data_IF_484167057160
#
_entry.id   IF_484167057160
#
_cell.length_a   1.000
_cell.length_b   1.000
_cell.length_c   1.000
_cell.angle_alpha   90.00
_cell.angle_beta   90.00
_cell.angle_gamma   90.00
#
_symmetry.space_group_name_H-M   'P 1'
#
loop_
_entity.id
_entity.type
_entity.pdbx_description
1 polymer ?
#
# COMPACT_ATOMS: atom_id res chain seq x y z
N UNK A 1 -23.13 0.18 38.30
CA UNK A 1 -22.34 -0.54 37.60
C UNK A 1 -21.37 -0.10 37.16
N UNK A 2 -20.35 -1.00 37.51
CA UNK A 2 -19.02 -0.22 36.91
C UNK A 2 -18.66 -0.35 35.35
N UNK A 3 -18.18 0.79 34.80
CA UNK A 3 -18.11 0.90 34.15
C UNK A 3 -16.94 0.21 33.22
N UNK A 4 -17.13 -0.91 32.47
CA UNK A 4 -15.64 -1.76 32.32
C UNK A 4 -15.32 -1.12 30.47
N UNK A 5 -14.62 -0.33 30.92
CA UNK A 5 -14.22 0.11 29.38
C UNK A 5 -13.43 -1.27 28.95
N UNK A 6 -13.65 -2.04 28.26
CA UNK A 6 -13.19 -2.91 26.64
C UNK A 6 -13.13 -2.14 26.00
N UNK A 7 -11.82 -2.03 25.75
CA UNK A 7 -10.83 -1.34 24.57
C UNK A 7 -10.89 -2.53 23.79
N UNK A 8 -11.59 -2.55 22.54
CA UNK A 8 -11.82 -3.45 21.63
C UNK A 8 -10.72 -3.62 20.84
N UNK A 9 -9.28 -4.07 20.77
CA UNK A 9 -7.94 -4.06 20.18
C UNK A 9 -8.41 -4.85 18.81
N UNK A 10 -8.89 -3.62 17.86
CA UNK A 10 -8.21 -4.06 16.20
C UNK A 10 -7.37 -4.61 16.09
N UNK A 11 -7.20 -5.54 15.51
CA UNK A 11 -5.81 -5.93 15.09
C UNK A 11 -4.97 -4.82 13.96
N UNK A 12 -3.91 -4.56 14.86
CA UNK A 12 -2.85 -3.29 14.99
C UNK A 12 -2.53 -3.06 13.54
N UNK A 13 -2.28 -3.91 12.74
CA UNK A 13 -1.70 -3.74 11.49
C UNK A 13 -2.67 -3.05 10.36
N UNK A 14 -3.99 -2.24 10.71
CA UNK A 14 -4.72 -1.67 10.04
C UNK A 14 -4.76 -0.10 10.47
N UNK A 15 -3.48 0.26 11.02
CA UNK A 15 -3.79 1.48 11.56
C UNK A 15 -3.07 2.79 11.55
N UNK A 16 -1.69 2.39 10.40
CA UNK A 16 -0.99 3.09 10.36
C UNK A 16 -2.11 4.69 9.65
N UNK A 17 -2.33 5.68 10.38
CA UNK A 17 -3.36 6.78 10.19
C UNK A 17 -4.54 7.28 11.30
N UNK A 18 -4.73 6.26 11.73
CA UNK A 18 -6.14 6.64 13.02
C UNK A 18 -5.75 7.41 14.09
N UNK A 19 -4.33 7.40 14.10
CA UNK A 19 -4.31 8.68 15.65
C UNK A 19 -5.14 9.50 15.94
N UNK A 20 -6.09 9.90 14.89
CA UNK A 20 -6.43 11.39 14.84
C UNK A 20 -8.03 10.81 15.50
N UNK A 21 -8.83 9.75 14.64
CA UNK A 21 -10.20 9.35 14.91
C UNK A 21 -11.12 10.39 15.89
N UNK A 22 -11.90 10.51 15.05
CA UNK A 22 -13.37 10.91 16.51
C UNK A 22 -13.99 10.00 16.70
N UNK A 23 -13.95 9.40 17.99
CA UNK A 23 -15.65 9.11 18.23
C UNK A 23 -16.89 9.40 18.13
N UNK A 24 -17.56 9.47 17.16
CA UNK A 24 -18.88 10.40 16.97
C UNK A 24 -19.82 9.95 17.42
N UNK A 25 -20.39 8.42 17.60
CA UNK A 25 -21.07 7.74 18.27
C UNK A 25 -20.54 6.88 18.90
N UNK A 26 -21.05 6.22 20.37
CA UNK A 26 -20.86 5.00 21.02
C UNK A 26 -21.90 5.22 22.12
N UNK A 27 -23.12 3.92 21.34
CA UNK A 27 -24.24 3.71 22.08
C UNK A 27 -24.50 2.35 22.21
N UNK A 28 -25.14 1.68 23.08
CA UNK A 28 -25.65 0.27 23.17
C UNK A 28 -25.09 -1.06 22.17
N UNK A 29 -23.65 -0.75 22.55
CA UNK A 29 -22.45 -1.57 21.94
C UNK A 29 -22.18 -1.16 20.20
N UNK A 30 -22.76 -0.37 20.13
CA UNK A 30 -22.23 0.24 18.67
C UNK A 30 -21.25 1.15 18.67
N UNK A 31 -20.00 1.31 18.12
CA UNK A 31 -19.19 2.33 17.80
C UNK A 31 -18.90 2.87 16.54
N UNK A 32 -18.87 3.94 16.47
CA UNK A 32 -19.23 4.82 14.76
C UNK A 32 -17.89 5.72 15.01
N UNK A 33 -16.53 5.29 14.42
CA UNK A 33 -15.56 6.44 14.51
C UNK A 33 -15.28 7.04 13.43
N UNK A 34 -15.59 8.49 12.84
CA UNK A 34 -15.04 9.25 11.73
C UNK A 34 -14.02 9.67 11.70
N UNK A 35 -12.81 9.40 11.07
CA UNK A 35 -11.50 10.25 10.48
C UNK A 35 -11.45 10.67 9.01
N UNK A 36 -10.13 11.48 9.45
CA UNK A 36 -9.77 12.14 7.92
C UNK A 36 -8.35 12.93 7.27
N UNK A 37 -8.22 13.08 6.73
CA UNK A 37 -7.49 13.95 7.02
C UNK A 37 -7.62 14.90 5.66
N UNK A 38 -7.01 16.07 5.41
CA UNK A 38 -6.76 17.55 4.48
C UNK A 38 -4.99 17.44 4.36
N UNK A 39 -4.91 17.24 3.21
CA UNK A 39 -3.32 17.68 2.79
C UNK A 39 -3.43 18.54 1.76
N UNK A 40 -2.72 19.96 2.38
CA UNK A 40 -2.30 20.68 1.66
C UNK A 40 -0.97 20.68 1.28
N UNK A 41 -0.37 19.98 -0.28
CA UNK A 41 0.73 19.27 -0.82
C UNK A 41 1.12 20.27 -2.04
N UNK A 42 2.37 20.18 -2.10
CA UNK A 42 2.76 20.98 -3.44
C UNK A 42 3.80 20.06 -3.68
N UNK A 43 4.00 19.83 -5.21
CA UNK A 43 5.66 18.93 -5.33
C UNK A 43 6.52 20.10 -6.50
N UNK A 44 7.77 20.49 -6.43
CA UNK A 44 8.42 20.92 -7.49
C UNK A 44 9.56 20.00 -7.84
N UNK A 45 9.52 20.17 -9.37
CA UNK A 45 10.06 19.08 -10.00
C UNK A 45 10.39 19.72 -11.46
N UNK A 46 11.72 19.20 -11.92
CA UNK A 46 11.39 19.57 -13.19
C UNK A 46 10.56 18.80 -14.35
N UNK A 47 10.01 18.20 -13.70
CA UNK A 47 8.86 16.99 -14.71
C UNK A 47 7.92 17.64 -14.37
N UNK A 48 7.35 18.36 -15.63
CA UNK A 48 5.94 18.93 -15.42
C UNK A 48 4.84 18.04 -15.37
N UNK A 49 4.80 16.90 -15.51
CA UNK A 49 3.81 16.00 -15.21
C UNK A 49 3.48 15.79 -13.71
N UNK A 50 4.66 15.81 -12.72
CA UNK A 50 3.70 15.69 -11.56
C UNK A 50 4.04 16.96 -10.60
N UNK A 51 5.22 18.30 -10.71
CA UNK A 51 5.26 19.50 -10.53
C UNK A 51 3.48 20.29 -10.29
N UNK A 52 3.75 21.07 -9.62
CA UNK A 52 2.86 21.42 -8.68
C UNK A 52 1.84 21.19 -7.89
N UNK A 53 0.28 21.19 -7.74
CA UNK A 53 -0.57 21.46 -6.43
C UNK A 53 -1.20 19.72 -6.68
N UNK A 54 -0.84 19.12 -5.31
CA UNK A 54 -0.97 17.71 -5.33
C UNK A 54 -1.97 17.56 -4.29
N UNK A 55 -2.51 18.67 -3.72
CA UNK A 55 -3.72 18.90 -2.14
C UNK A 55 -5.07 17.68 -2.25
N UNK A 56 -4.77 16.78 -1.53
CA UNK A 56 -6.00 16.07 -1.52
C UNK A 56 -6.48 15.96 -0.14
N UNK A 57 -8.05 15.53 0.36
CA UNK A 57 -8.33 14.79 1.04
C UNK A 57 -8.91 13.42 1.46
N UNK A 58 -8.59 12.57 2.50
CA UNK A 58 -9.05 11.30 3.07
C UNK A 58 -10.22 11.48 3.93
N UNK A 59 -11.13 11.09 3.64
CA UNK A 59 -12.50 10.91 4.78
C UNK A 59 -13.48 9.24 4.63
N UNK A 60 -13.23 9.01 5.57
CA UNK A 60 -13.78 7.30 6.13
C UNK A 60 -14.21 7.36 7.48
N UNK A 61 -14.75 5.95 7.43
CA UNK A 61 -15.96 5.34 8.94
C UNK A 61 -14.91 4.59 9.31
N UNK A 62 -15.30 4.14 10.45
CA UNK A 62 -14.74 2.61 10.62
C UNK A 62 -15.67 2.39 12.11
N UNK A 63 -16.86 1.13 11.76
CA UNK A 63 -17.65 0.91 12.81
C UNK A 63 -17.31 -0.27 13.35
N UNK A 64 -18.27 -0.66 15.00
CA UNK A 64 -18.13 -1.82 15.34
C UNK A 64 -19.56 -1.66 15.99
N UNK A 65 -19.69 -3.19 15.95
CA UNK A 65 -21.09 -3.24 16.61
C UNK A 65 -20.43 -4.41 17.29
N UNK A 66 -20.56 -4.36 18.99
CA UNK A 66 -20.86 -5.72 19.76
C UNK A 66 -22.36 -6.93 19.78
N UNK A 67 -21.90 -8.07 19.17
CA UNK A 67 -22.93 -9.10 18.58
C UNK A 67 -22.98 -9.84 19.93
N UNK A 68 -21.75 -10.41 20.82
CA UNK A 68 -21.24 -10.96 21.73
C UNK A 68 -20.27 -11.04 22.59
N UNK A 69 -19.74 -11.12 23.89
CA UNK A 69 -18.99 -11.24 24.49
C UNK A 69 -17.17 -11.83 23.48
N UNK A 70 -17.77 -12.46 22.65
CA UNK A 70 -16.97 -13.50 21.78
C UNK A 70 -17.15 -13.11 20.16
N UNK A 71 -17.95 -12.02 19.90
CA UNK A 71 -18.46 -11.62 18.24
C UNK A 71 -18.79 -10.43 18.39
N UNK A 72 -17.91 -9.65 17.56
CA UNK A 72 -17.88 -8.34 17.23
C UNK A 72 -18.12 -8.32 15.31
N UNK A 73 -18.63 -7.63 14.82
CA UNK A 73 -19.32 -7.15 13.45
C UNK A 73 -18.42 -5.75 13.35
N UNK A 74 -17.66 -5.58 11.91
CA UNK A 74 -16.88 -4.14 12.01
C UNK A 74 -16.74 -3.86 10.41
N UNK A 75 -16.89 -2.52 10.02
CA UNK A 75 -16.65 -2.42 8.85
C UNK A 75 -15.93 -0.78 8.82
N UNK A 76 -15.40 -0.36 7.61
CA UNK A 76 -14.03 0.49 7.38
C UNK A 76 -14.83 0.59 5.90
N UNK A 77 -14.83 2.01 5.96
CA UNK A 77 -14.84 2.79 4.16
C UNK A 77 -13.64 4.30 3.87
N UNK A 78 -12.77 4.10 3.10
CA UNK A 78 -12.04 5.22 3.19
C UNK A 78 -12.44 5.76 1.65
N UNK A 79 -12.31 7.06 1.46
CA UNK A 79 -12.57 7.77 0.54
C UNK A 79 -10.97 8.87 0.31
N UNK A 80 -10.54 8.99 -0.75
CA UNK A 80 -9.58 10.04 -1.31
C UNK A 80 -10.58 10.88 -2.59
N UNK A 81 -10.35 12.18 -1.77
CA UNK A 81 -10.50 13.26 -2.82
C UNK A 81 -9.39 14.23 -3.58
N UNK A 82 -9.21 14.28 -4.94
CA UNK A 82 -8.48 15.25 -4.87
C UNK A 82 -8.72 16.80 -5.54
N UNK A 83 -8.06 17.52 -4.70
CA UNK A 83 -8.32 19.12 -4.29
C UNK A 83 -7.19 20.04 -5.38
N UNK A 84 -6.81 19.21 -6.23
CA UNK A 84 -5.61 20.09 -6.86
C UNK A 84 -6.06 20.03 -8.52
N UNK A 85 -7.59 19.56 -9.20
CA UNK A 85 -8.16 20.02 -10.46
C UNK A 85 -9.23 21.22 -10.62
N UNK A 86 -9.46 21.60 -11.45
CA UNK A 86 -10.41 22.90 -11.66
C UNK A 86 -11.76 21.97 -11.39
N UNK A 87 -12.87 22.86 -11.27
CA UNK A 87 -14.46 22.53 -10.83
C UNK A 87 -14.95 21.61 -12.20
N UNK A 88 -14.59 22.10 -13.13
CA UNK A 88 -14.65 21.24 -14.73
C UNK A 88 -14.39 20.01 -15.13
N UNK A 89 -13.50 19.81 -14.45
CA UNK A 89 -12.62 18.29 -14.75
C UNK A 89 -12.86 17.29 -13.95
N UNK A 90 -12.26 15.84 -13.93
CA UNK A 90 -12.87 14.63 -13.85
C UNK A 90 -11.59 14.46 -12.66
N UNK A 91 -12.19 14.91 -11.07
CA UNK A 91 -10.75 15.22 -9.86
C UNK A 91 -10.47 13.55 -9.63
N UNK A 92 -10.57 12.25 -10.47
CA UNK A 92 -10.22 11.18 -10.47
C UNK A 92 -10.43 10.43 -8.86
N UNK A 93 -11.39 10.80 -8.42
CA UNK A 93 -11.52 10.87 -6.75
C UNK A 93 -11.80 8.93 -7.10
N UNK A 94 -11.38 8.13 -5.26
CA UNK A 94 -11.53 7.25 -5.41
C UNK A 94 -11.95 6.19 -4.05
N UNK A 95 -12.10 4.81 -4.08
CA UNK A 95 -12.34 4.39 -2.68
C UNK A 95 -10.89 3.88 -2.71
N UNK A 96 -10.32 3.79 -1.35
CA UNK A 96 -9.14 3.02 -0.82
C UNK A 96 -9.57 1.82 -0.30
N UNK A 97 -10.50 1.66 0.91
CA UNK A 97 -10.93 0.98 1.65
C UNK A 97 -12.47 0.46 1.74
N UNK A 98 -13.16 -0.44 1.57
CA UNK A 98 -14.40 -0.47 1.67
C UNK A 98 -14.68 -2.13 2.07
N UNK A 99 -14.78 -2.07 3.12
CA UNK A 99 -15.06 -3.88 3.43
C UNK A 99 -15.69 -4.10 4.76
N UNK A 100 -15.96 -5.44 5.37
CA UNK A 100 -16.85 -5.76 6.50
C UNK A 100 -16.15 -6.64 7.24
N UNK A 101 -16.72 -7.39 8.19
CA UNK A 101 -16.15 -8.26 8.76
C UNK A 101 -16.57 -8.35 9.79
N UNK A 102 -16.41 -9.95 10.78
CA UNK A 102 -16.17 -10.58 12.09
C UNK A 102 -14.99 -10.57 12.74
N UNK A 103 -15.36 -10.43 14.33
CA UNK A 103 -14.09 -10.78 15.02
C UNK A 103 -14.50 -11.76 15.96
N UNK A 104 -13.41 -12.89 16.06
CA UNK A 104 -14.31 -14.38 17.09
C UNK A 104 -13.42 -14.02 18.14
N UNK A 105 -13.19 -13.27 19.05
CA UNK A 105 -12.78 -13.27 19.66
C UNK A 105 -11.15 -13.40 19.82
N UNK A 106 -10.37 -14.46 20.53
CA UNK A 106 -9.05 -14.31 20.04
C UNK A 106 -8.92 -15.72 19.43
N UNK A 107 -10.08 -16.21 18.33
CA UNK A 107 -9.90 -17.00 17.06
C UNK A 107 -9.73 -16.20 15.58
N UNK A 108 -9.68 -15.06 15.84
CA UNK A 108 -9.04 -14.17 14.86
C UNK A 108 -10.03 -13.46 14.36
N UNK A 109 -9.99 -12.96 12.88
CA UNK A 109 -11.35 -12.11 12.26
C UNK A 109 -11.37 -12.39 10.96
N UNK A 110 -11.90 -12.23 10.28
CA UNK A 110 -12.38 -12.39 8.64
C UNK A 110 -13.11 -11.23 8.34
N UNK A 111 -12.63 -11.01 6.98
CA UNK A 111 -12.93 -9.36 6.22
C UNK A 111 -13.28 -10.25 4.72
N UNK A 112 -14.46 -9.08 4.20
CA UNK A 112 -14.08 -8.94 2.92
C UNK A 112 -14.56 -8.15 2.30
N UNK A 113 -13.67 -7.47 1.35
CA UNK A 113 -14.64 -6.43 0.24
C UNK A 113 -13.19 -5.58 -0.35
N UNK A 114 -12.92 -4.68 -0.76
CA UNK A 114 -11.44 -3.87 -0.76
C UNK A 114 -10.92 -3.53 0.42
N UNK A 115 -10.06 -4.53 0.48
CA UNK A 115 -8.74 -4.21 1.80
C UNK A 115 -7.69 -4.56 1.35
N UNK A 116 -6.46 -4.46 1.94
CA UNK A 116 -4.86 -4.46 1.94
C UNK A 116 -4.41 -5.97 1.70
N UNK A 117 -3.56 -6.36 0.42
CA UNK A 117 -3.04 -7.50 -0.15
C UNK A 117 -2.16 -7.61 1.13
N UNK A 118 -1.84 -9.21 1.50
CA UNK A 118 -1.26 -9.74 2.34
C UNK A 118 0.41 -9.25 1.99
N UNK A 119 0.90 -8.97 0.96
CA UNK A 119 2.38 -8.61 0.93
C UNK A 119 2.61 -7.11 1.72
N UNK A 120 1.50 -6.56 1.76
CA UNK A 120 2.08 -5.19 2.62
C UNK A 120 1.66 -5.37 4.24
N UNK A 121 1.14 -6.34 4.86
CA UNK A 121 1.64 -6.91 6.04
C UNK A 121 3.59 -7.22 6.42
N UNK A 122 4.36 -7.17 5.04
CA UNK A 122 5.80 -6.95 5.57
C UNK A 122 6.02 -5.38 4.87
N UNK A 123 5.34 -4.50 3.84
CA UNK A 123 5.70 -3.95 3.05
C UNK A 123 5.38 -2.23 4.21
N UNK A 124 4.19 -2.66 5.13
CA UNK A 124 3.86 -1.70 6.08
C UNK A 124 5.14 -1.34 6.86
N UNK A 125 6.21 -2.13 6.87
CA UNK A 125 7.45 -1.75 7.67
C UNK A 125 8.53 -1.25 7.41
N UNK A 126 8.22 -0.17 5.82
CA UNK A 126 9.12 0.60 5.59
C UNK A 126 7.96 1.40 4.44
N UNK A 127 7.19 1.62 4.59
CA UNK A 127 5.54 2.29 3.97
C UNK A 127 5.54 3.61 5.33
N UNK A 128 6.80 4.72 5.45
CA UNK A 128 7.05 5.68 6.62
C UNK A 128 7.22 7.04 5.84
N UNK A 129 8.07 7.01 4.58
CA UNK A 129 8.33 8.59 4.18
C UNK A 129 6.67 9.19 4.20
N UNK A 130 6.78 10.65 4.09
CA UNK A 130 5.77 11.54 4.41
C UNK A 130 4.95 11.33 3.29
N UNK A 131 5.59 11.21 1.64
CA UNK A 131 5.07 11.57 0.67
C UNK A 131 5.29 10.37 -0.87
N UNK A 132 6.29 9.75 -0.35
CA UNK A 132 7.59 9.37 -1.25
C UNK A 132 7.21 7.94 -0.81
N UNK A 133 6.28 7.54 -0.33
CA UNK A 133 6.54 6.00 -0.01
C UNK A 133 5.86 5.27 -0.56
N UNK A 134 5.85 3.70 -0.57
CA UNK A 134 5.30 2.65 -1.12
C UNK A 134 5.17 2.44 -2.90
N UNK A 135 6.55 3.52 -3.33
CA UNK A 135 7.05 3.56 -4.86
C UNK A 135 7.56 1.61 -5.43
N UNK A 136 7.92 0.85 -4.54
CA UNK A 136 7.88 -0.42 -5.07
C UNK A 136 6.98 -0.93 -5.27
N UNK A 137 5.74 -1.16 -4.83
CA UNK A 137 4.41 -1.60 -5.31
C UNK A 137 3.68 -0.95 -5.64
N UNK A 138 2.03 -1.22 -5.74
CA UNK A 138 1.09 -0.22 -5.97
C UNK A 138 -0.59 -0.79 -5.90
N UNK A 139 -1.31 0.40 -5.64
CA UNK A 139 -2.47 -0.46 -5.11
C UNK A 139 -3.07 -1.04 -6.91
N UNK A 140 -4.25 -2.23 -6.57
CA UNK A 140 -4.80 -3.17 -7.85
C UNK A 140 -3.60 -3.83 -8.62
N UNK A 141 -2.48 -3.81 -7.63
CA UNK A 141 -1.20 -4.91 -8.22
C UNK A 141 -1.48 -6.00 -7.67
N UNK A 142 -2.32 -7.01 -7.92
CA UNK A 142 -2.43 -8.26 -7.00
C UNK A 142 -2.84 -8.43 -5.66
N UNK A 143 -1.67 -8.68 -4.92
CA UNK A 143 -1.91 -8.66 -3.55
C UNK A 143 -1.11 -8.09 -2.89
N UNK A 144 -0.44 -7.25 -3.30
CA UNK A 144 1.32 -6.22 -3.18
C UNK A 144 0.47 -5.15 -2.29
N UNK A 145 -0.87 -4.27 -2.35
CA UNK A 145 -1.08 -3.55 -1.52
C UNK A 145 -2.31 -3.47 -1.45
N UNK A 146 -3.23 -2.08 -1.49
CA UNK A 146 -5.14 -2.02 -1.62
C UNK A 146 -4.98 -2.61 -3.15
N UNK A 147 -6.27 -3.74 -2.66
CA UNK A 147 -6.95 -4.47 -3.98
C UNK A 147 -8.68 -4.60 -3.29
N UNK A 148 -9.21 -5.19 -4.50
CA UNK A 148 -10.70 -5.51 -4.75
C UNK A 148 -10.95 -6.91 -4.73
N UNK A 149 -12.17 -6.87 -3.27
CA UNK A 149 -12.57 -8.96 -3.55
C UNK A 149 -11.56 -9.39 -2.93
N UNK A 150 -11.14 -9.22 -1.65
CA UNK A 150 -10.26 -9.89 -0.60
C UNK A 150 -11.26 -10.61 0.02
N UNK A 151 -10.91 -12.17 -0.07
CA UNK A 151 -11.32 -12.38 1.74
C UNK A 151 -10.24 -12.61 2.37
N UNK A 152 -10.19 -12.19 3.70
CA UNK A 152 -8.86 -12.17 4.62
C UNK A 152 -9.23 -12.81 6.52
N UNK A 153 -8.30 -13.92 6.28
CA UNK A 153 -8.19 -14.17 7.60
C UNK A 153 -7.07 -13.99 8.23
N UNK A 154 -7.35 -13.71 9.35
CA UNK A 154 -5.91 -12.90 10.58
C UNK A 154 -6.39 -13.77 11.88
N UNK A 155 -5.18 -14.01 12.26
CA UNK A 155 -5.25 -14.20 13.84
C UNK A 155 -4.37 -13.36 14.28
N UNK A 156 -4.37 -13.02 15.67
CA UNK A 156 -3.32 -12.76 16.40
C UNK A 156 -2.99 -13.79 17.71
N UNK A 157 -1.18 -14.03 18.24
CA UNK A 157 -0.99 -14.11 18.74
C UNK A 157 -1.09 -16.44 18.51
N UNK A 158 -1.57 -16.82 17.56
CA UNK A 158 -1.60 -17.86 17.29
C UNK A 158 -2.23 -18.36 17.99
N UNK A 159 -3.59 -17.74 18.10
CA UNK A 159 -4.79 -18.35 18.82
C UNK A 159 -4.34 -18.83 20.20
N UNK A 160 -3.90 -18.05 20.67
CA UNK A 160 -3.00 -17.72 22.28
C UNK A 160 -1.98 -18.91 22.61
N UNK A 161 -1.47 -19.24 21.23
CA UNK A 161 -0.15 -19.91 21.63
C UNK A 161 0.70 -19.70 21.84
N UNK A 162 1.16 -18.53 20.65
CA UNK A 162 2.46 -18.06 20.60
C UNK A 162 2.13 -16.16 20.80
N UNK A 163 2.48 -16.06 22.02
CA UNK A 163 2.56 -14.10 22.11
C UNK A 163 2.79 -13.24 20.91
N UNK A 164 2.54 -12.38 20.34
CA UNK A 164 3.42 -11.80 19.21
C UNK A 164 3.24 -12.38 18.06
N UNK A 165 3.24 -14.01 17.52
CA UNK A 165 3.04 -14.48 16.47
C UNK A 165 1.74 -14.00 15.72
N UNK A 166 1.66 -13.29 14.59
CA UNK A 166 0.39 -13.03 13.89
C UNK A 166 0.45 -13.74 12.62
N UNK A 167 -0.52 -14.11 11.84
CA UNK A 167 -0.55 -15.03 10.86
C UNK A 167 -1.89 -14.05 9.86
N UNK A 168 -2.31 -14.33 8.47
CA UNK A 168 -2.73 -13.87 7.61
C UNK A 168 -2.87 -15.09 6.55
N UNK A 169 -4.43 -15.59 6.18
CA UNK A 169 -4.75 -16.11 5.43
C UNK A 169 -5.35 -15.47 4.03
N UNK A 170 -5.47 -15.19 2.88
CA UNK A 170 -5.73 -14.44 1.74
C UNK A 170 -6.30 -15.14 0.49
N UNK A 171 -7.51 -14.94 0.40
CA UNK A 171 -7.90 -15.37 -1.45
C UNK A 171 -8.50 -14.14 -2.09
N UNK A 172 -8.21 -14.16 -3.35
CA UNK A 172 -8.53 -12.73 -4.03
C UNK A 172 -8.77 -13.35 -4.97
N UNK A 173 -10.71 -12.83 -5.62
CA UNK A 173 -11.49 -13.40 -6.58
C UNK A 173 -10.69 -12.67 -7.54
N UNK A 174 -11.23 -13.19 -9.17
CA UNK A 174 -10.58 -12.90 -10.16
C UNK A 174 -11.59 -11.18 -10.60
N UNK A 175 -10.42 -10.18 -10.60
CA UNK A 175 -11.08 -9.01 -11.02
C UNK A 175 -10.33 -8.79 -12.55
N UNK A 176 -11.45 -9.01 -13.60
CA UNK A 176 -10.91 -8.74 -15.59
C UNK A 176 -11.04 -7.46 -16.36
N UNK A 177 -11.55 -7.97 -17.15
CA UNK A 177 -11.70 -7.08 -18.05
C UNK A 177 -13.50 -6.72 -17.94
N UNK A 178 -14.27 -5.57 -18.93
CA UNK A 178 -15.82 -5.26 -18.53
C UNK A 178 -16.60 -6.41 -18.88
N UNK A 179 -15.72 -7.66 -19.89
CA UNK A 179 -16.80 -9.08 -20.43
C UNK A 179 -16.27 -9.89 -19.32
N UNK A 180 -15.35 -10.00 -18.45
CA UNK A 180 -14.72 -10.81 -17.64
C UNK A 180 -15.96 -10.76 -15.86
N UNK A 181 -15.61 -9.32 -15.66
CA UNK A 181 -16.21 -8.93 -14.29
C UNK A 181 -17.15 -7.82 -14.38
N UNK A 182 -17.87 -7.70 -13.45
CA UNK A 182 -18.91 -6.53 -13.27
C UNK A 182 -18.02 -5.47 -13.18
N UNK A 183 -16.93 -5.10 -12.66
CA UNK A 183 -16.02 -4.09 -12.22
C UNK A 183 -14.82 -4.08 -13.04
N UNK A 184 -14.94 -4.22 -14.50
CA UNK A 184 -14.13 -4.39 -15.36
C UNK A 184 -12.94 -3.02 -15.30
N UNK A 185 -11.95 -3.31 -15.55
CA UNK A 185 -10.63 -1.97 -15.20
C UNK A 185 -9.52 -2.31 -16.41
N UNK A 186 -8.62 -1.54 -16.24
CA UNK A 186 -7.41 -1.37 -17.03
C UNK A 186 -6.78 -3.02 -16.85
N UNK A 187 -6.02 -3.37 -17.84
CA UNK A 187 -5.33 -4.45 -18.34
C UNK A 187 -3.79 -5.08 -16.71
N UNK A 188 -3.40 -3.46 -16.43
CA UNK A 188 -2.50 -3.14 -15.18
C UNK A 188 -2.65 -3.78 -13.83
N UNK A 189 -4.32 -3.23 -14.03
CA UNK A 189 -4.80 -3.64 -12.41
C UNK A 189 -5.32 -4.92 -12.70
N UNK A 190 -5.70 -5.76 -13.53
CA UNK A 190 -6.45 -6.44 -13.56
C UNK A 190 -5.79 -8.06 -12.93
N UNK A 191 -6.51 -8.80 -12.43
CA UNK A 191 -5.57 -10.32 -11.88
C UNK A 191 -6.91 -11.31 -11.77
N UNK A 192 -6.20 -12.83 -12.16
CA UNK A 192 -6.83 -13.51 -11.88
C UNK A 192 -7.23 -14.30 -10.27
N UNK A 193 -7.72 -15.53 -10.09
CA UNK A 193 -8.22 -15.71 -8.75
C UNK A 193 -6.56 -16.28 -8.18
N UNK A 194 -6.38 -15.65 -6.86
CA UNK A 194 -4.91 -15.87 -6.20
C UNK A 194 -5.54 -16.47 -4.70
N UNK A 195 -4.25 -16.69 -4.16
CA UNK A 195 -4.19 -16.90 -2.75
C UNK A 195 -2.65 -16.63 -2.02
N UNK A 196 -3.02 -16.33 -0.50
CA UNK A 196 -1.64 -15.45 0.12
C UNK A 196 -1.66 -15.54 1.49
N UNK A 197 -0.60 -15.78 1.81
CA UNK A 197 0.05 -15.75 3.45
C UNK A 197 0.83 -14.96 4.10
N UNK A 198 0.34 -14.26 5.25
CA UNK A 198 1.50 -13.61 5.95
C UNK A 198 1.52 -13.86 7.25
N UNK A 199 3.04 -14.04 8.05
CA UNK A 199 3.44 -13.82 9.25
C UNK A 199 4.10 -12.68 9.97
N UNK A 200 4.04 -12.27 10.67
CA UNK A 200 4.80 -11.87 11.63
C UNK A 200 4.80 -12.01 12.81
N UNK A 201 6.17 -12.07 13.52
CA UNK A 201 6.50 -12.05 14.97
C UNK A 201 7.42 -10.74 15.85
N UNK A 202 7.09 -10.51 16.42
CA UNK A 202 7.70 -10.10 17.61
C UNK A 202 8.62 -10.66 18.43
N UNK A 203 9.33 -10.11 18.21
CA UNK A 203 10.77 -10.97 19.03
C UNK A 203 11.06 -10.47 20.20
N UNK A 204 10.35 -9.32 21.00
CA UNK A 204 10.61 -8.59 21.52
C UNK A 204 11.52 -7.31 21.20
N UNK A 205 12.26 -6.40 22.69
CA UNK A 205 13.19 -5.69 22.27
C UNK A 205 13.14 -4.34 21.33
N UNK A 206 12.00 -4.13 20.72
CA UNK A 206 11.79 -3.48 19.86
C UNK A 206 11.80 -3.80 18.24
N UNK A 207 12.56 -5.72 18.26
CA UNK A 207 12.94 -5.83 16.91
C UNK A 207 11.75 -6.81 16.33
N UNK A 208 10.96 -6.92 15.19
CA UNK A 208 9.71 -7.37 14.61
C UNK A 208 10.41 -7.96 13.28
N UNK A 209 9.72 -9.26 12.80
CA UNK A 209 10.21 -9.97 11.33
C UNK A 209 8.60 -10.14 10.96
N UNK A 210 8.56 -9.88 9.91
CA UNK A 210 7.87 -10.48 8.57
C UNK A 210 8.13 -10.86 7.43
N UNK A 211 6.98 -12.16 7.17
CA UNK A 211 6.82 -12.78 5.91
C UNK A 211 5.94 -12.66 5.21
N UNK A 212 5.80 -12.96 3.95
CA UNK A 212 4.52 -13.35 3.14
C UNK A 212 5.04 -13.58 1.70
N UNK A 213 3.99 -13.78 1.77
CA UNK A 213 3.47 -14.32 -0.33
C UNK A 213 2.46 -14.40 -0.91
N UNK A 214 2.21 -14.35 -1.96
CA UNK A 214 1.23 -14.69 -3.36
C UNK A 214 1.31 -15.43 -4.02
N UNK A 215 0.32 -16.02 -4.94
CA UNK A 215 0.27 -16.58 -5.76
C UNK A 215 -0.68 -16.31 -6.52
N UNK A 216 -1.21 -15.94 -7.94
CA UNK A 216 -2.09 -15.49 -8.73
C UNK A 216 -1.94 -15.62 -9.44
N UNK A 217 -3.15 -16.14 -10.46
CA UNK A 217 -3.08 -16.23 -12.06
C UNK A 217 -3.36 -15.33 -12.60
N UNK A 218 -2.58 -14.96 -14.19
CA UNK A 218 -2.94 -14.20 -14.90
C UNK A 218 -3.67 -14.42 -15.33
N UNK A 219 -4.67 -12.84 -16.05
CA UNK A 219 -5.65 -12.72 -17.17
C UNK A 219 -5.18 -13.38 -18.44
N UNK A 220 -5.88 -13.32 -19.09
CA UNK A 220 -5.38 -13.87 -21.00
C UNK A 220 -4.99 -12.25 -21.51
N UNK A 221 -5.90 -11.06 -21.55
CA UNK A 221 -5.39 -10.21 -21.56
C UNK A 221 -3.75 -9.80 -20.98
N UNK A 222 -3.39 -9.72 -19.91
CA UNK A 222 -2.35 -9.27 -19.59
C UNK A 222 -1.13 -10.27 -19.61
N UNK A 223 -0.98 -11.76 -20.49
CA UNK A 223 -0.59 -12.13 -21.44
C UNK A 223 -0.74 -12.02 -22.89
N UNK A 224 -1.32 -10.97 -23.52
CA UNK A 224 -1.30 -10.71 -24.77
C UNK A 224 -2.40 -10.47 -25.65
N UNK A 225 -3.13 -11.34 -25.13
CA UNK A 225 -4.75 -11.26 -26.02
C UNK A 225 -5.20 -10.21 -25.67
N UNK A 226 -6.28 -9.99 -27.07
CA UNK A 226 -7.14 -9.13 -27.68
C UNK A 226 -6.19 -7.90 -28.31
N UNK A 227 -6.47 -6.57 -27.10
CA UNK A 227 -5.70 -5.18 -28.04
C UNK A 227 -4.53 -5.39 -27.33
N UNK A 228 -4.27 -6.21 -26.68
CA UNK A 228 -3.07 -6.19 -25.28
C UNK A 228 -1.71 -6.86 -25.90
N UNK A 229 -1.93 -7.11 -27.30
CA UNK A 229 -0.60 -7.73 -28.05
C UNK A 229 0.87 -7.27 -27.54
N UNK A 230 1.18 -5.78 -27.26
CA UNK A 230 2.53 -5.57 -26.80
C UNK A 230 2.83 -5.76 -25.69
N UNK A 231 1.78 -5.57 -24.59
CA UNK A 231 1.82 -5.77 -22.70
C UNK A 231 3.34 -6.71 -22.93
N UNK A 232 4.31 -6.07 -21.92
CA UNK A 232 5.03 -7.32 -21.56
C UNK A 232 5.42 -7.93 -20.12
N UNK A 233 5.75 -9.07 -20.49
CA UNK A 233 5.92 -9.88 -19.31
C UNK A 233 4.58 -10.96 -19.76
N UNK A 234 4.89 -12.54 -19.63
CA UNK A 234 4.29 -13.28 -19.65
C UNK A 234 4.29 -13.95 -18.86
N UNK A 235 3.26 -14.77 -18.68
CA UNK A 235 3.34 -16.25 -17.78
C UNK A 235 1.90 -16.68 -17.19
N UNK A 236 1.63 -17.59 -16.76
CA UNK A 236 0.30 -18.61 -16.09
C UNK A 236 0.28 -17.30 -14.72
N UNK A 237 0.93 -17.44 -14.60
CA UNK A 237 0.83 -16.62 -12.89
C UNK A 237 2.22 -15.82 -12.49
N UNK A 238 1.20 -14.89 -11.57
CA UNK A 238 1.93 -13.72 -10.81
C UNK A 238 2.42 -14.33 -9.45
N UNK A 239 3.22 -13.87 -8.90
CA UNK A 239 3.83 -14.63 -7.64
C UNK A 239 4.85 -13.58 -7.00
N UNK A 240 4.58 -13.19 -5.52
CA UNK A 240 5.48 -12.36 -4.95
C UNK A 240 5.91 -12.95 -3.45
N UNK A 241 7.18 -13.08 -2.89
CA UNK A 241 7.77 -13.30 -1.64
C UNK A 241 8.55 -11.87 -1.40
N UNK A 242 7.93 -11.85 -0.21
CA UNK A 242 8.44 -10.32 0.92
C UNK A 242 8.90 -11.29 1.95
N UNK A 243 10.13 -10.40 2.72
CA UNK A 243 10.71 -10.58 3.80
C UNK A 243 11.09 -9.20 4.77
N UNK A 244 10.60 -9.02 5.40
CA UNK A 244 11.24 -7.21 6.01
C UNK A 244 11.72 -7.63 7.78
N UNK A 245 12.60 -6.81 8.09
CA UNK A 245 12.62 -6.70 9.68
C UNK A 245 12.43 -5.65 10.31
N UNK A 246 12.25 -4.83 11.02
CA UNK A 246 12.43 -3.71 12.19
C UNK A 246 12.84 -3.67 12.97
N UNK A 247 13.30 -2.28 13.19
CA UNK A 247 13.51 -2.53 15.26
C UNK A 247 12.46 -0.56 15.31
N UNK A 248 11.66 -0.95 16.46
CA UNK A 248 10.94 0.16 16.75
C UNK A 248 10.88 0.56 18.17
N UNK A 249 11.81 1.01 18.84
CA UNK A 249 12.01 1.35 20.34
C UNK A 249 13.09 2.45 20.15
N UNK A 250 12.91 3.47 21.61
CA UNK A 250 13.88 4.35 21.91
C UNK A 250 14.01 5.24 20.95
N UNK A 251 12.97 6.00 20.52
CA UNK A 251 12.65 6.99 19.74
C UNK A 251 13.41 6.24 18.19
N UNK A 252 13.70 5.38 18.01
CA UNK A 252 14.12 4.99 16.72
C UNK A 252 13.37 4.12 15.93
N UNK A 253 13.30 4.26 14.73
CA UNK A 253 12.40 3.20 13.71
C UNK A 253 13.94 2.92 12.72
N UNK A 254 14.17 1.96 12.42
CA UNK A 254 14.58 0.94 11.45
C UNK A 254 13.97 0.12 10.71
N UNK A 255 13.58 0.06 9.42
CA UNK A 255 13.42 -1.04 8.67
C UNK A 255 13.87 -1.04 7.36
N UNK A 256 14.11 -2.45 7.26
CA UNK A 256 13.94 -3.23 5.71
C UNK A 256 13.34 -3.89 4.99
N UNK A 257 12.91 -4.12 3.84
CA UNK A 257 11.90 -5.14 3.65
C UNK A 257 12.97 -5.83 1.95
N UNK A 258 12.71 -6.58 1.32
CA UNK A 258 13.07 -7.32 0.37
C UNK A 258 11.68 -8.20 -0.50
N UNK A 259 11.83 -7.70 -1.57
CA UNK A 259 10.62 -8.61 -2.52
C UNK A 259 10.84 -9.08 -3.69
N UNK A 260 10.95 -10.21 -3.95
CA UNK A 260 11.03 -10.93 -5.03
C UNK A 260 9.87 -11.45 -6.14
N UNK A 261 9.18 -11.11 -6.88
CA UNK A 261 8.27 -10.97 -7.87
C UNK A 261 8.68 -11.85 -8.99
N UNK A 262 7.79 -12.72 -9.59
CA UNK A 262 7.76 -13.04 -11.28
C UNK A 262 6.54 -12.60 -11.72
N UNK A 263 6.55 -11.76 -12.73
CA UNK A 263 5.23 -11.50 -13.54
C UNK A 263 4.59 -10.87 -12.92
N UNK A 264 4.92 -9.67 -11.61
CA UNK A 264 4.27 -8.98 -10.86
C UNK A 264 4.32 -7.46 -10.83
N UNK A 265 5.02 -7.59 -10.43
CA UNK A 265 5.67 -6.08 -10.88
C UNK A 265 5.37 -4.91 -12.31
N UNK A 266 4.65 -4.27 -11.47
CA UNK A 266 4.36 -3.28 -13.10
C UNK A 266 5.38 -2.12 -13.46
N UNK A 267 5.22 -1.79 -14.53
CA UNK A 267 5.78 -0.33 -15.49
C UNK A 267 4.92 -0.31 -17.04
N UNK A 268 5.59 1.40 -16.48
CA UNK A 268 4.51 2.11 -17.06
C UNK A 268 2.70 1.96 -17.10
N UNK A 269 2.77 2.46 -18.10
CA UNK A 269 1.23 2.42 -17.84
C UNK A 269 0.07 2.12 -19.62
N UNK A 270 -0.56 1.58 -19.35
CA UNK A 270 -1.63 1.14 -21.07
C UNK A 270 -1.77 2.45 -22.17
N UNK A 271 -1.31 3.75 -21.74
CA UNK A 271 -1.00 4.80 -22.72
C UNK A 271 0.35 4.44 -23.57
N UNK A 272 1.36 3.92 -22.71
CA UNK A 272 2.85 4.22 -22.55
C UNK A 272 3.36 3.24 -24.67
N UNK A 273 4.48 3.36 -24.18
CA UNK A 273 4.61 2.96 -25.90
C UNK A 273 5.39 1.52 -25.45
N UNK A 274 5.89 0.97 -23.93
CA UNK A 274 5.73 -0.04 -23.56
C UNK A 274 5.57 -0.13 -22.19
N UNK A 275 5.06 -1.56 -21.52
CA UNK A 275 4.40 -1.05 -20.89
C UNK A 275 4.52 -3.18 -20.45
N UNK A 276 3.99 -3.20 -18.53
CA UNK A 276 3.32 -4.74 -18.76
C UNK A 276 4.04 -4.44 -17.31
N UNK A 277 4.63 -5.91 -16.80
CA UNK A 277 5.23 -6.73 -16.44
C UNK A 277 6.39 -7.15 -16.13
N UNK A 278 7.49 -6.90 -15.57
CA UNK A 278 8.63 -7.03 -15.45
C UNK A 278 8.53 -9.16 -15.33
N UNK A 279 9.51 -10.14 -15.97
CA UNK A 279 9.33 -10.94 -16.08
C UNK A 279 10.14 -11.75 -14.55
N UNK A 280 10.74 -10.82 -13.91
CA UNK A 280 11.13 -11.01 -12.59
C UNK A 280 11.67 -10.16 -12.16
N UNK A 281 11.12 -9.30 -11.25
CA UNK A 281 11.51 -8.27 -10.12
C UNK A 281 12.28 -8.47 -9.01
N UNK A 282 13.18 -7.27 -8.46
CA UNK A 282 13.75 -7.82 -7.06
C UNK A 282 13.85 -6.01 -6.78
N UNK A 283 12.56 -5.91 -5.56
CA UNK A 283 12.73 -5.02 -4.67
C UNK A 283 13.18 -4.99 -3.50
N UNK A 284 13.96 -3.89 -3.14
CA UNK A 284 14.19 -3.70 -2.11
C UNK A 284 13.67 -1.93 -1.09
N UNK A 285 13.43 -1.77 0.02
CA UNK A 285 13.04 -0.66 0.71
C UNK A 285 14.25 -0.75 2.04
N UNK A 286 14.45 0.15 2.86
CA UNK A 286 15.30 0.68 3.91
C UNK A 286 14.42 1.91 4.46
N UNK A 287 14.35 2.21 5.48
CA UNK A 287 13.92 3.62 6.15
C UNK A 287 14.32 3.26 7.32
N UNK A 288 14.69 4.59 7.76
CA UNK A 288 15.22 5.31 9.04
C UNK A 288 14.71 6.69 9.67
N UNK A 289 14.20 6.22 10.64
CA UNK A 289 13.81 7.86 11.59
C UNK A 289 14.41 7.98 13.07
N UNK A 290 14.63 9.19 13.38
CA UNK A 290 14.60 9.40 14.77
C UNK A 290 13.15 10.05 15.07
N UNK A 291 12.83 10.09 16.43
CA UNK A 291 11.79 11.29 17.00
C UNK A 291 12.40 11.65 17.28
N UNK A 292 12.52 13.16 17.71
CA UNK A 292 12.64 13.89 18.84
C UNK A 292 11.28 14.34 20.11
N UNK A 293 11.21 14.46 20.88
CA UNK A 293 10.28 15.03 22.26
C UNK A 293 9.78 16.35 21.55
N UNK A 294 10.16 17.22 20.76
CA UNK A 294 9.90 18.58 20.83
C UNK A 294 9.21 18.27 19.36
N UNK A 295 8.52 17.30 19.02
CA UNK A 295 7.69 16.43 17.37
C UNK A 295 8.26 16.53 15.96
N UNK A 296 9.69 17.12 16.04
CA UNK A 296 10.70 17.20 14.17
C UNK A 296 10.80 15.05 14.58
N UNK A 297 10.48 14.76 12.97
CA UNK A 297 11.03 13.31 12.71
C UNK A 297 11.93 13.25 11.59
N UNK A 298 12.98 13.63 11.46
CA UNK A 298 13.46 13.43 10.20
C UNK A 298 13.68 11.93 9.92
N UNK A 299 14.10 11.86 8.78
CA UNK A 299 14.15 10.58 7.81
C UNK A 299 14.93 10.12 6.81
N UNK A 300 15.39 9.25 6.44
CA UNK A 300 16.03 8.49 5.23
C UNK A 300 15.63 7.48 4.78
N UNK A 301 15.41 7.32 3.42
CA UNK A 301 14.75 6.04 2.68
C UNK A 301 15.21 5.90 1.61
N UNK A 302 15.71 4.67 1.07
CA UNK A 302 15.97 4.25 0.11
C UNK A 302 14.96 2.91 -0.40
N UNK A 303 14.84 3.40 -2.08
CA UNK A 303 13.88 2.47 -2.65
C UNK A 303 14.13 1.96 -3.80
N UNK A 304 14.50 0.67 -4.00
CA UNK A 304 14.72 0.51 -5.46
C UNK A 304 13.72 -0.80 -6.01
N UNK A 305 13.37 -1.16 -7.25
CA UNK A 305 12.94 -1.95 -7.71
C UNK A 305 13.56 -2.45 -8.99
N UNK A 306 14.70 -3.23 -9.43
CA UNK A 306 14.99 -3.70 -9.93
C UNK A 306 14.55 -4.95 -11.40
N UNK A 307 14.11 -4.52 -12.09
CA UNK A 307 13.31 -5.25 -13.42
C UNK A 307 14.31 -6.28 -13.83
N UNK A 308 14.20 -7.47 -13.83
CA UNK A 308 15.74 -8.59 -14.84
C UNK A 308 14.48 -9.34 -15.60
N UNK A 309 15.17 -8.99 -16.53
CA UNK A 309 14.83 -9.66 -18.24
C UNK A 309 13.01 -9.31 -18.26
N UNK A 310 13.40 -8.14 -18.96
CA UNK A 310 11.65 -7.42 -19.50
C UNK A 310 11.69 -7.94 -20.55
N UNK A 311 12.20 -8.69 -21.47
CA UNK A 311 12.25 -9.35 -22.62
C UNK A 311 12.00 -8.08 -23.91
N UNK A 312 11.44 -8.50 -25.07
CA UNK A 312 11.50 -7.83 -26.38
C UNK A 312 9.74 -6.96 -26.00
N UNK A 313 9.84 -5.75 -26.36
CA UNK A 313 8.88 -4.68 -25.97
C UNK A 313 8.33 -4.99 -27.36
N UNK A 314 7.14 -4.58 -27.18
CA UNK A 314 6.19 -3.92 -28.33
C UNK A 314 6.60 -3.61 -29.96
N UNK A 315 7.90 -2.55 -29.00
CA UNK A 315 8.73 -1.53 -30.65
C UNK A 315 9.82 -2.55 -31.00
N UNK A 316 10.03 -3.63 -30.77
CA UNK A 316 10.69 -4.35 -31.11
C UNK A 316 12.43 -4.38 -30.65
N UNK A 317 12.91 -3.47 -29.51
CA UNK A 317 13.60 -3.47 -28.91
C UNK A 317 13.62 -4.69 -27.87
N UNK A 318 14.88 -5.55 -27.57
CA UNK A 318 14.99 -5.94 -26.25
C UNK A 318 15.52 -5.33 -24.99
N UNK A 319 15.21 -4.66 -24.04
CA UNK A 319 15.47 -3.76 -22.94
C UNK A 319 16.37 -4.74 -21.48
N UNK A 320 16.10 -5.76 -21.58
CA UNK A 320 16.94 -6.91 -20.51
C UNK A 320 16.79 -6.34 -19.27
N UNK A 321 17.76 -5.62 -18.15
CA UNK A 321 17.37 -5.75 -16.64
C UNK A 321 17.71 -3.66 -16.66
N UNK A 322 16.72 -3.89 -16.27
CA UNK A 322 16.18 -1.88 -15.44
C UNK A 322 15.57 -1.62 -14.69
N UNK A 323 16.20 -0.58 -14.11
CA UNK A 323 15.75 -0.11 -12.69
C UNK A 323 14.05 0.29 -13.04
N UNK A 324 13.66 -0.39 -12.19
CA UNK A 324 11.97 0.50 -12.48
C UNK A 324 11.65 1.85 -11.44
N UNK A 325 12.45 1.23 -10.16
CA UNK A 325 11.95 2.45 -9.49
C UNK A 325 14.07 2.75 -8.77
N UNK A 326 14.34 4.02 -8.29
CA UNK A 326 15.08 4.06 -7.47
C UNK A 326 15.42 5.00 -7.55
N UNK A 327 15.76 5.62 -5.61
CA UNK A 327 15.88 6.21 -5.25
C UNK A 327 16.21 6.36 -3.95
N UNK A 328 17.00 7.70 -3.45
CA UNK A 328 17.21 8.10 -2.03
C UNK A 328 16.05 9.10 -1.72
N UNK A 329 15.49 9.11 -0.46
CA UNK A 329 14.58 9.65 -0.05
C UNK A 329 15.07 10.54 1.27
N UNK A 330 14.93 11.53 1.73
CA UNK A 330 15.29 12.34 2.66
C UNK A 330 14.42 13.53 3.19
N UNK A 331 13.98 13.46 4.55
CA UNK A 331 12.86 14.64 4.59
C UNK A 331 13.04 14.93 5.94
N UNK A 332 11.82 15.65 6.52
CA UNK A 332 11.55 15.65 8.33
C UNK A 332 10.18 16.22 8.00
N UNK A 333 9.24 15.28 9.12
CA UNK A 333 7.78 15.83 9.73
C UNK A 333 7.73 16.40 10.65
N UNK A 334 7.52 17.60 11.12
CA UNK A 334 6.87 18.63 12.52
C UNK A 334 5.63 18.30 12.71
N UNK A 335 5.35 17.46 14.16
CA UNK A 335 4.37 17.25 14.64
C UNK A 335 3.63 18.27 15.45
N UNK A 336 2.85 19.01 15.30
CA UNK A 336 2.50 20.58 16.00
C UNK A 336 1.82 18.99 17.66
N UNK A 337 0.75 18.99 16.86
CA UNK A 337 0.14 17.87 17.45
C UNK A 337 -0.49 16.57 17.18
N UNK A 338 -1.35 15.76 17.41
CA UNK A 338 -1.61 14.59 16.92
C UNK A 338 -2.63 14.62 15.57
N UNK A 339 -3.13 15.90 15.33
CA UNK A 339 -4.24 16.66 14.79
C UNK A 339 -3.83 17.36 13.57
N UNK A 340 -2.20 18.21 13.65
CA UNK A 340 -1.36 18.74 12.83
C UNK A 340 -0.46 18.87 12.64
N UNK A 341 -0.14 18.05 11.81
CA UNK A 341 1.62 18.26 10.93
C UNK A 341 1.97 18.97 9.47
N UNK A 342 3.62 19.58 9.46
CA UNK A 342 3.68 19.76 8.13
C UNK A 342 5.08 18.76 7.84
N UNK A 343 5.13 18.80 6.66
CA UNK A 343 6.63 18.24 6.03
C UNK A 343 7.34 18.78 5.01
N UNK A 344 8.59 18.46 4.83
CA UNK A 344 9.59 18.46 3.73
C UNK A 344 9.66 16.99 3.32
N UNK A 345 10.02 16.44 1.94
CA UNK A 345 10.35 15.22 1.25
C UNK A 345 10.92 15.71 0.31
N UNK A 346 12.39 14.70 -0.12
CA UNK A 346 13.34 14.90 -1.16
C UNK A 346 13.64 13.55 -1.53
N UNK A 347 12.67 13.40 -2.76
CA UNK A 347 13.04 12.28 -3.46
C UNK A 347 14.32 12.51 -4.45
N UNK A 348 15.64 11.58 -4.34
CA UNK A 348 16.63 12.02 -4.82
C UNK A 348 16.43 10.83 -5.78
N UNK A 349 16.18 11.16 -7.46
CA UNK A 349 15.81 9.84 -8.20
C UNK A 349 17.16 9.66 -9.11
N UNK A 350 17.24 8.39 -8.69
CA UNK A 350 18.53 7.63 -9.29
C UNK A 350 18.60 6.60 -10.31
N UNK A 351 17.42 6.76 -11.01
CA UNK A 351 16.84 5.92 -12.56
C UNK A 351 17.61 6.71 -13.41
N UNK A 352 17.93 6.05 -14.05
CA UNK A 352 19.33 6.77 -15.26
C UNK A 352 17.75 7.28 -16.99
N UNK A 353 18.12 8.10 -17.29
CA UNK A 353 16.97 8.73 -18.45
C UNK A 353 17.43 7.85 -19.22
N UNK A 354 16.96 6.95 -20.16
CA UNK A 354 17.25 6.29 -21.45
C UNK A 354 16.19 6.02 -22.53
N UNK A 355 16.57 5.05 -23.57
CA UNK A 355 15.57 4.40 -24.37
C UNK A 355 14.16 3.76 -23.67
N UNK A 356 14.69 3.06 -22.12
CA UNK A 356 13.59 2.16 -21.53
C UNK A 356 12.63 3.21 -20.63
N UNK A 357 12.99 4.20 -20.34
CA UNK A 357 12.25 5.16 -19.40
C UNK A 357 11.38 5.81 -19.86
N UNK A 358 12.38 6.48 -21.38
CA UNK A 358 11.13 7.25 -22.24
C UNK A 358 10.14 6.61 -22.81
N UNK A 359 10.51 5.36 -23.30
CA UNK A 359 9.60 4.50 -23.70
C UNK A 359 8.36 4.11 -22.59
N UNK A 360 8.67 3.84 -21.16
CA UNK A 360 7.34 3.89 -20.45
C UNK A 360 7.05 4.55 -19.35
N UNK A 361 7.59 5.94 -19.76
CA UNK A 361 7.10 6.81 -19.10
C UNK A 361 7.38 6.53 -18.00
N UNK A 362 8.76 6.47 -17.26
CA UNK A 362 8.89 6.54 -15.77
C UNK A 362 9.81 8.03 -15.70
N UNK A 363 9.37 8.46 -14.93
CA UNK A 363 10.25 9.93 -14.10
C UNK A 363 11.34 9.51 -13.73
N UNK A 364 12.22 10.29 -14.56
CA UNK A 364 13.79 10.53 -13.83
C UNK A 364 14.48 11.96 -12.95
N UNK A 365 13.49 12.51 -12.96
CA UNK A 365 13.67 13.82 -12.46
C UNK A 365 13.40 13.59 -11.04
N UNK A 366 14.19 14.40 -10.16
CA UNK A 366 14.06 14.98 -8.62
C UNK A 366 12.75 15.55 -8.29
N UNK A 367 12.05 15.30 -7.16
CA UNK A 367 10.75 15.89 -6.84
C UNK A 367 11.25 16.25 -5.26
N UNK A 368 11.01 17.75 -5.19
CA UNK A 368 10.56 18.15 -3.52
C UNK A 368 8.98 18.36 -3.42
N UNK A 369 8.57 17.40 -2.14
CA UNK A 369 7.24 17.93 -1.62
C UNK A 369 7.44 18.24 0.10
N UNK A 370 6.45 19.22 -0.49
CA UNK A 370 6.30 20.43 0.92
C UNK A 370 4.40 20.10 1.19
N UNK A 371 4.09 19.31 2.26
CA UNK A 371 2.79 19.67 3.07
C UNK A 371 2.85 20.31 4.52
N UNK A 372 1.30 20.66 4.53
CA UNK A 372 0.69 20.79 5.42
C UNK A 372 -0.95 20.02 5.95
N UNK A 373 -0.59 19.25 6.64
CA UNK A 373 -1.88 18.12 6.94
C UNK A 373 -2.63 18.92 8.13
N UNK A 374 -3.72 18.56 8.15
CA UNK A 374 -4.74 18.34 9.52
C UNK A 374 -5.81 17.27 9.38
N UNK A 375 -5.49 16.60 10.11
CA UNK A 375 -6.09 15.38 10.29
C UNK A 375 -7.15 15.58 11.56
N UNK A 376 -8.10 14.20 11.43
CA UNK A 376 -9.27 14.30 12.71
C UNK A 376 -9.75 12.86 12.96
#
# INVERSE_FOLDING_TARGET
MKLRVLSLMVPALLVAGTAGAAEIYNKDGNKLDLYGKVDGLHYFSSDNGVDGDQSYMRFGLRGETQISDQLTGYGQWEYQANLNHAESQDNKNFTRYGFAGLKFGDYGSFDYGRNTGVLYDVAAYTDLQPEFDGMTYGADQFMFQRSSGLATYRNNDFFGLVDGLNFALQYQGKNGNGEETNNGRDVLGQNGEGYGMSMSYDMGYGISAAGAFFNSRRTSEQNGAGAYRNIMGRGDKAEGYSGGLKYDANDVYLAVMFTQSYNAARFGSSDSSVYGYANKAQSFEAYAHYQFDFGLRPFVGYNQTKGKDLGRAGNGKDYGDQDLVKFVDLGATYFFNKNMSTYVDYKINLVDNNDFTDAAGINTDNVVAVGLVYQF
#
